data_IF_312945071503
#
_entry.id   IF_312945071503
#
_cell.length_a   1.000
_cell.length_b   1.000
_cell.length_c   1.000
_cell.angle_alpha   90.00
_cell.angle_beta   90.00
_cell.angle_gamma   90.00
#
_symmetry.space_group_name_H-M   'P 1'
#
loop_
_entity.id
_entity.type
_entity.pdbx_description
1 polymer ?
#
# COMPACT_ATOMS: atom_id res chain seq x y z
N UNK A 1 -0.70 8.19 -22.05
CA UNK A 1 0.77 7.56 -21.21
C UNK A 1 1.63 7.81 -22.27
N UNK A 2 2.51 7.67 -23.08
CA UNK A 2 4.23 8.13 -23.36
C UNK A 2 4.29 9.37 -23.06
N UNK A 3 3.41 10.35 -23.82
CA UNK A 3 3.55 11.75 -23.63
C UNK A 3 4.00 12.23 -22.18
N UNK A 4 2.38 11.67 -21.03
CA UNK A 4 2.79 11.87 -19.51
C UNK A 4 3.95 11.19 -18.94
N UNK A 5 4.29 10.07 -19.37
CA UNK A 5 5.83 9.34 -19.18
C UNK A 5 7.02 10.70 -19.38
N UNK A 6 6.86 10.96 -20.22
CA UNK A 6 7.68 12.17 -20.89
C UNK A 6 8.06 13.64 -20.38
N UNK A 7 6.40 13.99 -20.11
CA UNK A 7 6.19 15.12 -19.16
C UNK A 7 6.96 15.47 -17.94
N UNK A 8 6.57 14.25 -17.33
CA UNK A 8 6.67 13.83 -15.83
C UNK A 8 8.67 13.36 -15.87
N UNK A 9 9.08 12.44 -16.33
CA UNK A 9 10.52 12.85 -16.57
C UNK A 9 11.05 13.80 -16.76
N UNK A 10 10.81 14.98 -18.05
CA UNK A 10 11.34 16.63 -18.38
C UNK A 10 11.43 17.06 -16.71
N UNK A 11 9.96 16.80 -15.48
CA UNK A 11 9.63 17.93 -14.65
C UNK A 11 10.92 17.52 -13.80
N UNK A 12 10.81 15.81 -13.56
CA UNK A 12 11.93 15.29 -12.46
C UNK A 12 13.38 15.40 -12.55
N UNK A 13 13.14 15.53 -14.55
CA UNK A 13 15.02 16.64 -14.59
C UNK A 13 15.30 17.89 -14.20
N UNK A 14 14.56 18.41 -14.81
CA UNK A 14 14.17 20.03 -14.20
C UNK A 14 14.74 20.21 -12.35
N UNK A 15 13.67 19.20 -11.62
CA UNK A 15 13.66 19.16 -10.71
C UNK A 15 15.00 18.91 -9.80
N UNK A 16 15.72 18.00 -10.47
CA UNK A 16 16.84 17.23 -10.22
C UNK A 16 18.19 18.23 -10.52
N UNK A 17 18.02 18.80 -11.31
CA UNK A 17 18.79 20.10 -11.94
C UNK A 17 18.60 21.86 -10.92
N UNK A 18 17.98 21.92 -9.98
CA UNK A 18 17.33 23.32 -9.56
C UNK A 18 18.10 22.31 -8.13
N UNK A 19 18.04 21.39 -7.71
CA UNK A 19 18.52 20.84 -6.22
C UNK A 19 20.38 20.83 -6.60
N UNK A 20 20.61 20.34 -7.92
CA UNK A 20 22.17 20.04 -7.88
C UNK A 20 22.84 21.51 -7.93
N UNK A 21 21.89 22.38 -8.66
CA UNK A 21 22.29 24.25 -8.62
C UNK A 21 22.27 24.35 -6.91
N UNK A 22 21.52 24.73 -6.47
CA UNK A 22 21.28 24.94 -4.94
C UNK A 22 22.71 24.23 -4.33
N UNK A 23 22.46 22.71 -4.33
CA UNK A 23 23.87 22.37 -3.99
C UNK A 23 25.21 23.12 -4.30
N UNK A 24 25.35 23.30 -5.29
CA UNK A 24 26.70 23.56 -6.13
C UNK A 24 26.97 25.53 -5.07
N UNK A 25 25.98 26.13 -5.36
CA UNK A 25 26.11 27.48 -4.66
C UNK A 25 26.03 27.66 -3.09
N UNK A 26 25.33 26.49 -2.60
CA UNK A 26 25.87 26.44 -0.79
C UNK A 26 27.15 26.09 -0.79
N UNK A 27 27.82 25.18 -1.26
CA UNK A 27 29.08 24.26 -1.51
C UNK A 27 30.30 25.30 -1.50
N UNK A 28 29.81 26.25 -2.76
CA UNK A 28 30.64 28.09 -2.94
C UNK A 28 30.50 29.00 -1.64
N UNK A 29 29.10 29.17 -1.34
CA UNK A 29 29.29 29.58 0.34
C UNK A 29 30.20 29.36 1.73
N UNK A 30 30.24 27.72 1.72
CA UNK A 30 30.67 27.01 3.03
C UNK A 30 32.33 27.43 2.43
N UNK A 31 32.90 27.29 1.30
CA UNK A 31 33.91 28.15 0.64
C UNK A 31 33.94 28.65 1.45
N UNK A 32 33.83 30.00 0.89
CA UNK A 32 34.02 31.10 1.22
C UNK A 32 33.89 31.54 2.48
N UNK A 33 33.30 31.17 3.13
CA UNK A 33 33.13 31.01 4.95
C UNK A 33 34.20 30.26 5.64
N UNK A 34 34.81 28.81 4.74
CA UNK A 34 36.40 28.46 5.70
C UNK A 34 37.49 29.07 4.93
N UNK A 35 37.34 29.93 4.19
CA UNK A 35 38.39 31.16 3.99
C UNK A 35 38.15 32.47 4.98
N UNK A 36 37.67 32.47 5.39
CA UNK A 36 37.21 33.39 6.23
C UNK A 36 37.72 33.44 7.48
N UNK A 37 37.19 32.46 8.06
CA UNK A 37 37.44 31.63 9.59
C UNK A 37 39.04 30.99 9.53
N UNK A 38 39.49 30.39 8.70
CA UNK A 38 40.83 29.78 8.69
C UNK A 38 42.00 30.67 8.16
N UNK A 39 41.71 31.16 7.17
CA UNK A 39 42.80 32.07 6.63
C UNK A 39 42.70 33.54 6.63
N UNK A 40 41.76 34.28 6.97
CA UNK A 40 41.63 35.56 7.63
C UNK A 40 42.09 35.95 8.58
N UNK A 41 41.58 35.05 9.82
CA UNK A 41 41.87 34.33 11.32
C UNK A 41 43.57 34.00 11.47
N UNK A 42 43.91 33.97 10.39
CA UNK A 42 45.51 32.95 10.64
C UNK A 42 46.34 34.38 11.34
N UNK A 43 47.00 33.77 12.10
CA UNK A 43 48.34 35.54 12.62
C UNK A 43 49.12 35.63 11.50
N UNK A 44 49.45 34.48 10.49
CA UNK A 44 50.42 35.22 9.33
C UNK A 44 49.77 35.96 8.36
N UNK A 45 48.50 36.54 8.49
CA UNK A 45 47.13 36.99 7.19
C UNK A 45 47.35 38.26 8.05
N UNK A 46 48.48 39.04 7.95
CA UNK A 46 48.69 40.48 8.24
C UNK A 46 47.52 41.38 7.43
N UNK A 47 46.90 42.04 8.47
CA UNK A 47 45.66 42.85 7.80
C UNK A 47 45.82 44.30 7.27
N UNK A 48 46.63 44.47 6.30
CA UNK A 48 46.80 45.48 5.47
C UNK A 48 45.71 46.43 5.17
N UNK A 49 45.06 47.60 5.54
CA UNK A 49 44.07 48.22 5.07
C UNK A 49 43.43 48.08 3.59
N UNK A 50 42.65 47.89 2.77
CA UNK A 50 41.96 47.05 1.64
C UNK A 50 41.52 47.84 1.03
N UNK A 51 41.36 49.16 1.38
CA UNK A 51 40.65 50.04 0.52
C UNK A 51 41.50 50.52 -0.29
N UNK A 52 42.65 50.09 -0.77
CA UNK A 52 43.11 51.01 -1.95
C UNK A 52 43.89 49.78 -3.18
N UNK A 53 43.84 48.77 -2.71
CA UNK A 53 44.35 47.52 -4.12
C UNK A 53 44.03 46.10 -3.86
N UNK A 54 42.65 45.93 -4.80
CA UNK A 54 42.41 44.45 -4.12
C UNK A 54 43.29 43.17 -5.11
N UNK A 55 44.12 43.74 -5.88
CA UNK A 55 45.56 42.84 -6.63
C UNK A 55 46.36 42.19 -5.84
N UNK A 56 46.86 43.76 -4.49
CA UNK A 56 47.97 43.22 -3.34
C UNK A 56 47.44 42.37 -2.76
N UNK A 57 45.86 42.64 -2.37
CA UNK A 57 45.57 41.59 -1.91
C UNK A 57 45.50 39.93 -2.10
N UNK A 58 45.41 39.69 -3.16
CA UNK A 58 44.93 38.63 -3.66
C UNK A 58 46.15 37.90 -3.87
N UNK A 59 47.10 38.78 -4.13
CA UNK A 59 48.53 38.41 -4.43
C UNK A 59 49.37 37.46 -2.58
N UNK A 60 48.02 38.53 -1.22
CA UNK A 60 48.79 38.23 0.08
C UNK A 60 47.88 36.65 0.06
N UNK A 61 46.81 36.67 0.03
CA UNK A 61 46.37 35.49 0.14
C UNK A 61 46.86 34.33 -0.80
N UNK A 62 47.32 34.37 -1.81
CA UNK A 62 48.00 33.46 -2.73
C UNK A 62 49.30 33.27 -2.04
N UNK A 63 49.90 33.56 -1.86
CA UNK A 63 51.37 33.49 -0.62
C UNK A 63 51.27 32.85 0.54
N UNK A 64 50.00 33.07 1.52
CA UNK A 64 49.73 32.25 2.61
C UNK A 64 48.91 31.11 2.06
N UNK A 65 47.82 30.94 1.24
CA UNK A 65 46.98 29.71 1.12
C UNK A 65 47.52 28.40 1.45
N UNK A 66 48.42 28.35 0.70
CA UNK A 66 48.75 26.76 0.65
C UNK A 66 49.22 26.43 2.44
N UNK A 67 50.21 27.44 2.79
CA UNK A 67 50.25 26.89 4.39
C UNK A 67 49.05 26.75 5.33
N UNK A 68 48.31 27.57 4.40
CA UNK A 68 46.73 27.75 6.17
C UNK A 68 45.90 26.68 5.56
N UNK A 69 45.37 26.52 4.34
CA UNK A 69 44.57 25.75 3.65
C UNK A 69 44.51 24.41 3.42
N UNK A 70 45.99 24.00 3.26
CA UNK A 70 46.88 22.52 2.45
C UNK A 70 46.57 22.62 1.39
N UNK A 71 45.94 21.27 1.11
CA UNK A 71 45.44 20.53 -0.27
C UNK A 71 44.07 20.85 -0.59
N UNK A 72 43.48 22.05 -0.01
CA UNK A 72 42.69 22.61 -0.54
C UNK A 72 42.40 23.58 -2.05
N UNK A 73 41.80 23.13 -3.21
CA UNK A 73 41.69 23.70 -4.43
C UNK A 73 41.62 25.89 -4.09
N UNK A 74 42.52 26.13 -4.79
CA UNK A 74 42.09 27.61 -5.24
C UNK A 74 41.28 28.24 -6.05
N UNK A 75 40.68 28.77 -5.36
CA UNK A 75 39.27 29.24 -6.59
C UNK A 75 39.63 30.72 -6.78
N UNK A 76 40.00 31.21 -7.69
CA UNK A 76 40.43 32.40 -8.11
C UNK A 76 38.82 33.55 -8.08
N UNK A 77 37.75 33.04 -8.96
CA UNK A 77 36.60 33.36 -8.38
C UNK A 77 36.11 33.65 -7.59
N UNK A 78 35.32 32.83 -6.58
CA UNK A 78 35.25 32.91 -5.30
C UNK A 78 36.00 33.59 -4.20
N UNK A 79 37.67 33.31 -4.72
CA UNK A 79 38.01 34.25 -3.57
C UNK A 79 37.71 36.00 -4.06
N UNK A 80 37.94 36.31 -5.08
CA UNK A 80 37.48 38.04 -5.79
C UNK A 80 36.37 38.14 -5.58
N UNK A 81 34.87 37.21 -5.09
CA UNK A 81 33.71 37.48 -5.08
C UNK A 81 33.58 37.71 -3.30
N UNK A 82 34.69 37.28 -2.38
CA UNK A 82 35.21 37.23 -1.14
C UNK A 82 35.67 38.91 -0.93
N UNK A 83 36.67 39.28 -1.49
CA UNK A 83 36.76 40.82 -1.37
C UNK A 83 35.78 41.79 -1.70
N UNK A 84 35.29 41.58 -3.09
CA UNK A 84 34.02 42.47 -3.03
C UNK A 84 32.90 42.35 -2.16
N UNK A 85 32.50 41.18 -1.26
CA UNK A 85 31.75 41.23 -0.44
C UNK A 85 32.29 42.12 0.97
N UNK A 86 33.28 41.73 0.84
CA UNK A 86 34.18 41.90 2.23
C UNK A 86 34.23 43.77 2.09
N UNK A 87 34.67 44.10 1.25
CA UNK A 87 35.81 45.58 0.69
C UNK A 87 34.97 45.73 0.08
N UNK A 88 34.21 45.77 -0.53
CA UNK A 88 33.67 46.56 -1.94
C UNK A 88 32.84 47.59 -1.79
N UNK A 89 32.56 48.51 -2.71
CA UNK A 89 31.69 49.75 -2.36
C UNK A 89 30.49 49.52 -1.97
N UNK A 90 29.95 48.77 -2.23
CA UNK A 90 28.97 47.98 -1.55
C UNK A 90 28.78 46.76 -0.91
N UNK A 91 29.90 46.24 0.19
CA UNK A 91 30.07 45.63 1.03
C UNK A 91 28.97 44.93 1.98
N UNK A 92 28.41 46.26 2.75
CA UNK A 92 27.07 45.83 3.76
C UNK A 92 26.16 45.09 2.86
N UNK A 93 25.62 46.03 1.67
CA UNK A 93 24.65 45.27 0.80
C UNK A 93 24.72 44.29 0.64
N UNK A 94 25.60 43.48 -0.18
CA UNK A 94 26.27 42.39 -0.73
C UNK A 94 26.35 41.51 0.51
N UNK A 95 26.79 41.56 2.07
CA UNK A 95 26.46 40.67 3.11
C UNK A 95 25.40 40.59 3.58
N UNK A 96 24.31 41.75 3.37
CA UNK A 96 22.73 41.51 3.83
C UNK A 96 22.28 40.50 2.45
N UNK A 97 22.38 40.31 1.42
CA UNK A 97 21.74 39.91 0.36
C UNK A 97 22.36 38.24 0.69
N UNK A 98 23.43 38.25 0.44
CA UNK A 98 24.45 36.73 1.04
C UNK A 98 23.48 35.87 2.67
N UNK A 99 23.30 37.02 3.79
CA UNK A 99 22.44 36.02 4.24
C UNK A 99 21.32 35.81 4.46
N UNK A 100 20.64 36.99 3.77
CA UNK A 100 19.38 36.56 3.31
C UNK A 100 19.01 35.25 2.65
N UNK A 101 20.01 35.18 1.18
CA UNK A 101 20.06 33.94 0.35
C UNK A 101 20.10 32.53 1.61
N UNK A 102 21.51 32.74 2.54
CA UNK A 102 21.52 31.86 3.38
C UNK A 102 20.26 31.53 4.81
N UNK A 103 19.75 32.35 4.84
CA UNK A 103 18.59 32.25 5.40
C UNK A 103 17.67 31.56 5.62
N UNK A 104 18.05 30.28 6.55
CA UNK A 104 17.06 29.12 6.77
C UNK A 104 15.85 29.70 6.87
N UNK A 105 14.63 30.13 6.28
CA UNK A 105 13.41 30.27 6.40
C UNK A 105 13.07 29.15 7.11
N UNK A 106 12.35 29.91 8.52
CA UNK A 106 11.71 28.87 8.84
C UNK A 106 10.36 28.67 8.21
N UNK A 107 10.43 28.12 7.32
CA UNK A 107 9.35 27.41 6.73
C UNK A 107 8.96 26.85 8.37
N UNK A 108 7.95 27.33 8.51
CA UNK A 108 6.79 26.41 8.65
C UNK A 108 6.35 26.06 7.14
N UNK A 109 6.99 24.91 7.13
CA UNK A 109 6.17 23.85 6.17
C UNK A 109 4.80 23.59 7.40
N UNK A 110 4.08 24.25 6.71
CA UNK A 110 2.76 23.62 6.29
C UNK A 110 3.63 22.54 5.68
N UNK A 111 3.83 21.39 6.23
CA UNK A 111 3.60 20.14 5.55
C UNK A 111 1.83 20.27 5.80
N UNK A 112 1.56 20.08 3.97
CA UNK A 112 0.20 19.50 3.77
C UNK A 112 0.80 18.25 4.49
N UNK A 113 -0.26 18.29 5.92
CA UNK A 113 -0.71 17.11 6.56
C UNK A 113 -0.41 15.99 5.40
N UNK A 114 0.22 15.00 5.29
CA UNK A 114 -0.30 14.07 4.45
C UNK A 114 -1.23 13.40 4.87
N UNK A 115 -2.42 13.71 5.30
CA UNK A 115 -3.56 13.23 6.59
C UNK A 115 -3.83 11.86 5.15
N UNK A 116 -2.82 10.86 5.89
CA UNK A 116 -3.19 9.44 5.29
C UNK A 116 -4.30 9.16 5.48
N UNK A 117 -5.08 8.79 4.19
CA UNK A 117 -6.47 8.76 4.05
C UNK A 117 -6.45 7.22 4.54
N UNK A 118 -6.94 7.34 5.82
CA UNK A 118 -7.16 6.38 6.61
C UNK A 118 -8.45 5.19 5.54
N UNK A 119 -9.26 5.85 5.18
CA UNK A 119 -10.57 5.39 4.48
C UNK A 119 -9.84 4.73 3.02
N UNK A 120 -8.89 5.42 2.21
CA UNK A 120 -8.66 4.78 1.65
C UNK A 120 -7.78 3.44 1.70
N UNK A 121 -6.93 3.03 3.06
CA UNK A 121 -6.50 1.82 3.45
C UNK A 121 -7.57 1.13 3.66
N UNK A 122 -8.72 1.00 4.09
CA UNK A 122 -10.03 0.51 4.82
C UNK A 122 -10.78 -0.11 3.09
N UNK A 123 -10.75 1.29 2.23
CA UNK A 123 -10.93 0.85 1.01
C UNK A 123 -10.37 -0.26 0.21
N UNK A 124 -9.16 -0.36 -0.01
CA UNK A 124 -8.16 -1.30 -0.49
C UNK A 124 -8.51 -2.39 0.37
N UNK A 125 -8.64 -3.07 1.85
CA UNK A 125 -9.20 -3.87 2.48
C UNK A 125 -10.82 -4.41 1.69
N UNK A 126 -11.59 -3.75 1.39
CA UNK A 126 -12.83 -3.90 0.49
C UNK A 126 -13.02 -4.77 -0.68
N UNK A 127 -11.55 -4.08 -1.50
CA UNK A 127 -11.46 -3.42 -2.76
C UNK A 127 -10.34 -5.53 -2.88
N UNK A 128 -9.40 -5.82 -1.71
CA UNK A 128 -9.01 -7.43 -1.87
C UNK A 128 -10.05 -8.16 -1.88
N UNK A 129 -11.16 -8.33 -0.56
CA UNK A 129 -12.30 -9.06 -0.28
C UNK A 129 -13.01 -9.73 -1.74
N UNK A 130 -12.65 -8.92 -2.86
CA UNK A 130 -13.34 -8.88 -4.63
C UNK A 130 -12.71 -9.79 -5.12
N UNK A 131 -11.22 -10.06 -5.04
CA UNK A 131 -10.27 -11.39 -5.17
C UNK A 131 -11.12 -12.88 -4.32
N UNK A 132 -12.46 -13.00 -4.06
CA UNK A 132 -12.99 -13.65 -3.38
C UNK A 132 -13.95 -14.80 -5.01
N UNK A 133 -14.45 -13.43 -5.70
CA UNK A 133 -15.17 -13.94 -6.70
C UNK A 133 -14.68 -14.81 -7.92
N UNK A 134 -13.47 -15.00 -8.17
CA UNK A 134 -12.89 -15.70 -9.41
C UNK A 134 -13.13 -16.87 -8.52
N UNK A 135 -12.18 -17.71 -7.48
CA UNK A 135 -12.24 -18.42 -6.31
C UNK A 135 -13.62 -19.20 -6.55
N UNK A 136 -14.52 -18.54 -5.70
CA UNK A 136 -15.75 -19.25 -5.51
C UNK A 136 -16.36 -19.48 -6.74
N UNK A 137 -16.70 -18.85 -7.87
CA UNK A 137 -16.90 -19.40 -9.25
C UNK A 137 -16.46 -20.82 -9.91
N UNK A 138 -15.57 -20.91 -9.62
CA UNK A 138 -14.95 -21.84 -9.98
C UNK A 138 -15.31 -23.21 -9.01
N UNK A 139 -15.05 -22.76 -7.70
CA UNK A 139 -16.05 -23.34 -6.69
C UNK A 139 -17.04 -24.07 -7.05
N UNK A 140 -17.96 -23.34 -7.22
CA UNK A 140 -19.23 -23.23 -7.83
C UNK A 140 -19.30 -24.43 -8.60
N UNK A 141 -18.52 -24.27 -10.17
CA UNK A 141 -18.66 -25.35 -10.85
C UNK A 141 -18.29 -26.28 -10.23
N UNK A 142 -16.86 -26.70 -9.41
CA UNK A 142 -16.62 -27.78 -9.85
C UNK A 142 -17.20 -28.33 -8.52
N UNK A 143 -18.19 -28.26 -7.19
CA UNK A 143 -18.99 -28.57 -6.55
C UNK A 143 -20.05 -28.78 -7.43
N UNK A 144 -20.91 -28.59 -8.31
CA UNK A 144 -22.33 -28.87 -9.44
C UNK A 144 -21.63 -30.43 -9.76
N UNK A 145 -20.31 -30.25 -10.77
CA UNK A 145 -19.83 -31.31 -11.12
C UNK A 145 -19.71 -32.67 -10.06
N UNK A 146 -19.24 -32.22 -9.11
CA UNK A 146 -19.20 -33.00 -7.75
C UNK A 146 -20.29 -33.51 -7.62
N UNK A 147 -21.31 -32.92 -7.33
CA UNK A 147 -22.49 -33.16 -7.42
C UNK A 147 -23.50 -34.76 -8.17
N UNK A 148 -23.60 -33.72 -9.42
CA UNK A 148 -23.81 -34.33 -11.05
C UNK A 148 -22.67 -35.90 -10.61
N UNK A 149 -22.16 -35.97 -10.52
CA UNK A 149 -20.96 -37.29 -10.52
C UNK A 149 -21.85 -37.97 -9.24
N UNK A 150 -22.09 -37.73 -8.07
CA UNK A 150 -22.64 -38.54 -7.01
C UNK A 150 -24.05 -38.40 -6.89
N UNK A 151 -24.67 -37.51 -8.00
CA UNK A 151 -26.17 -38.25 -8.51
C UNK A 151 -26.57 -39.18 -9.55
N UNK A 152 -24.90 -39.08 -9.98
CA UNK A 152 -25.26 -40.24 -11.57
C UNK A 152 -24.87 -41.67 -11.05
N UNK A 153 -24.26 -41.77 -9.38
CA UNK A 153 -23.85 -43.12 -8.90
C UNK A 153 -25.04 -43.87 -7.91
N UNK A 154 -26.42 -43.00 -7.25
CA UNK A 154 -26.90 -43.05 -6.85
C UNK A 154 -28.16 -43.65 -7.23
N UNK A 155 -28.32 -42.84 -8.52
CA UNK A 155 -29.67 -43.34 -9.80
C UNK A 155 -29.17 -44.35 -10.60
N UNK A 156 -30.11 -45.09 -10.13
CA UNK A 156 -30.31 -46.74 -11.00
C UNK A 156 -31.35 -45.91 -11.97
N UNK A 157 -31.91 -46.62 -13.10
CA UNK A 157 -32.19 -46.08 -14.37
C UNK A 157 -33.77 -45.93 -13.84
N UNK A 158 -34.60 -46.26 -12.95
CA UNK A 158 -35.36 -45.95 -12.38
C UNK A 158 -36.19 -44.79 -11.61
N UNK A 159 -34.87 -44.42 -10.79
CA UNK A 159 -35.41 -43.11 -10.66
C UNK A 159 -35.09 -41.86 -11.53
N UNK A 160 -34.47 -42.18 -12.30
CA UNK A 160 -33.94 -40.76 -13.39
C UNK A 160 -35.75 -40.99 -14.19
N UNK A 161 -36.12 -41.96 -14.73
CA UNK A 161 -37.81 -42.19 -14.87
C UNK A 161 -38.66 -41.32 -14.23
N UNK A 162 -38.58 -41.41 -12.81
CA UNK A 162 -39.20 -40.87 -11.95
C UNK A 162 -39.15 -38.92 -11.60
N UNK A 163 -37.88 -38.46 -11.44
CA UNK A 163 -37.38 -37.53 -11.48
C UNK A 163 -37.63 -36.95 -12.77
N UNK A 164 -38.47 -37.46 -14.27
CA UNK A 164 -38.46 -37.08 -15.11
C UNK A 164 -40.60 -36.77 -15.05
N UNK A 165 -41.04 -37.79 -14.82
CA UNK A 165 -42.53 -37.50 -13.92
C UNK A 165 -42.58 -36.59 -12.84
N UNK A 166 -41.93 -36.35 -12.06
CA UNK A 166 -42.15 -35.06 -11.04
C UNK A 166 -41.79 -33.66 -11.71
N UNK A 167 -40.66 -33.62 -12.48
CA UNK A 167 -40.91 -32.64 -13.42
C UNK A 167 -41.93 -31.88 -14.30
N UNK A 168 -42.69 -33.19 -14.81
CA UNK A 168 -43.92 -32.67 -16.13
C UNK A 168 -45.22 -32.71 -15.14
N UNK A 169 -44.94 -33.22 -13.34
CA UNK A 169 -46.24 -33.11 -13.03
C UNK A 169 -46.32 -31.82 -12.01
N UNK A 170 -44.80 -31.06 -11.82
CA UNK A 170 -45.12 -29.63 -11.29
C UNK A 170 -44.87 -30.09 -9.51
N UNK A 171 -44.25 -31.56 -9.32
CA UNK A 171 -43.91 -32.09 -7.59
C UNK A 171 -42.45 -31.49 -7.70
N UNK A 172 -42.65 -30.32 -6.58
CA UNK A 172 -41.47 -29.84 -5.89
C UNK A 172 -39.82 -31.04 -5.74
N UNK A 173 -39.01 -30.37 -6.51
CA UNK A 173 -38.02 -31.63 -6.25
C UNK A 173 -37.27 -31.57 -4.69
N UNK A 174 -36.77 -33.11 -4.43
CA UNK A 174 -36.50 -33.74 -3.07
C UNK A 174 -35.53 -32.72 -2.67
N UNK A 175 -35.65 -31.68 -1.36
CA UNK A 175 -34.65 -31.04 -0.94
C UNK A 175 -32.98 -32.26 -0.69
N UNK A 176 -32.27 -32.26 -1.27
CA UNK A 176 -31.14 -33.17 -1.01
C UNK A 176 -30.35 -32.51 0.25
N UNK A 177 -30.03 -33.60 1.34
CA UNK A 177 -29.58 -33.14 2.74
C UNK A 177 -28.04 -33.82 2.54
N UNK A 178 -26.74 -33.28 2.64
CA UNK A 178 -25.74 -33.83 3.07
C UNK A 178 -25.22 -33.79 4.58
N UNK A 179 -24.86 -34.77 4.96
CA UNK A 179 -24.56 -34.76 6.66
C UNK A 179 -23.15 -34.81 6.66
N UNK A 180 -22.46 -33.30 7.00
CA UNK A 180 -20.78 -33.24 6.91
C UNK A 180 -20.57 -33.34 8.42
N UNK A 181 -18.92 -33.69 8.37
CA UNK A 181 -18.40 -33.55 9.29
C UNK A 181 -17.59 -32.54 9.52
N UNK A 182 -17.91 -31.52 10.02
CA UNK A 182 -16.97 -30.18 10.02
C UNK A 182 -16.09 -30.31 11.03
N UNK A 183 -14.60 -30.31 10.60
CA UNK A 183 -13.75 -30.16 12.30
C UNK A 183 -13.25 -28.76 11.92
N UNK A 184 -12.99 -28.21 13.90
CA UNK A 184 -12.36 -27.15 13.89
C UNK A 184 -10.78 -27.03 13.54
N UNK A 185 -10.45 -26.90 12.67
CA UNK A 185 -8.88 -26.89 12.38
C UNK A 185 -7.93 -26.52 13.94
N UNK A 186 -8.50 -26.20 14.38
CA UNK A 186 -7.49 -25.18 16.33
C UNK A 186 -7.69 -26.38 17.19
N UNK A 187 -9.37 -26.64 17.32
CA UNK A 187 -9.61 -27.40 18.73
C UNK A 187 -9.43 -28.91 18.18
N UNK A 188 -9.60 -29.73 16.39
CA UNK A 188 -9.84 -30.79 16.46
C UNK A 188 -11.33 -30.92 17.13
N UNK A 189 -12.13 -30.27 17.51
CA UNK A 189 -13.52 -30.89 17.80
C UNK A 189 -14.15 -30.96 16.40
N UNK A 190 -15.04 -31.92 16.55
CA UNK A 190 -16.09 -32.42 14.44
C UNK A 190 -17.27 -32.19 15.32
N UNK A 191 -18.00 -31.32 14.84
CA UNK A 191 -19.38 -30.83 14.66
C UNK A 191 -20.51 -31.76 13.41
N UNK A 192 -21.28 -32.27 13.30
CA UNK A 192 -22.11 -33.15 12.25
C UNK A 192 -23.06 -31.71 11.89
N UNK A 193 -23.12 -31.48 10.76
CA UNK A 193 -24.01 -30.68 10.26
C UNK A 193 -24.70 -30.89 8.95
N UNK A 194 -26.04 -31.07 8.80
CA UNK A 194 -26.84 -31.52 7.79
C UNK A 194 -27.10 -30.05 6.99
N UNK A 195 -26.39 -29.94 5.58
CA UNK A 195 -26.71 -29.19 5.08
C UNK A 195 -27.43 -29.66 3.54
N UNK A 196 -28.78 -28.26 3.22
CA UNK A 196 -29.23 -28.54 1.87
C UNK A 196 -28.14 -28.02 0.88
N UNK A 197 -27.62 -28.83 0.17
CA UNK A 197 -26.87 -28.42 -0.97
C UNK A 197 -27.12 -27.36 -1.74
N UNK A 198 -28.66 -27.15 -2.29
CA UNK A 198 -29.06 -26.35 -3.48
C UNK A 198 -29.19 -24.90 -2.68
N UNK A 199 -29.47 -25.08 -1.12
CA UNK A 199 -29.86 -23.87 -0.28
C UNK A 199 -28.07 -22.80 -0.31
N UNK A 200 -27.22 -24.13 -0.41
CA UNK A 200 -25.79 -23.35 -0.29
C UNK A 200 -25.50 -22.90 -1.04
N UNK A 201 -25.35 -23.69 -2.79
CA UNK A 201 -24.96 -23.34 -4.12
C UNK A 201 -25.55 -22.20 -4.27
N UNK A 202 -26.55 -21.76 -4.20
CA UNK A 202 -27.46 -20.71 -3.84
C UNK A 202 -26.86 -19.77 -3.51
N UNK A 203 -26.82 -19.79 -2.02
CA UNK A 203 -25.93 -18.81 -1.06
C UNK A 203 -24.69 -18.60 -1.75
N UNK A 204 -24.00 -19.23 -1.94
CA UNK A 204 -22.35 -19.25 -2.86
C UNK A 204 -22.66 -18.27 -4.53
N UNK A 205 -23.71 -18.62 -4.82
CA UNK A 205 -24.26 -17.13 -5.70
C UNK A 205 -24.63 -16.08 -5.56
N UNK A 206 -25.02 -16.34 -4.42
CA UNK A 206 -25.76 -14.83 -3.79
C UNK A 206 -24.57 -13.49 -3.72
N UNK A 207 -23.56 -15.07 -3.07
CA UNK A 207 -22.05 -13.83 -2.26
C UNK A 207 -21.30 -13.55 -3.58
N UNK A 208 -21.52 -14.04 -4.68
CA UNK A 208 -20.40 -14.03 -6.01
C UNK A 208 -21.17 -12.81 -6.39
N UNK A 209 -22.49 -12.70 -6.47
CA UNK A 209 -22.90 -11.35 -6.66
C UNK A 209 -22.53 -10.01 -6.04
N UNK A 210 -22.93 -10.21 -4.91
CA UNK A 210 -22.19 -9.35 -3.24
C UNK A 210 -21.25 -8.72 -3.42
N UNK A 211 -20.08 -9.67 -3.92
CA UNK A 211 -18.83 -8.81 -3.83
C UNK A 211 -18.55 -8.65 -5.55
N UNK A 212 -19.13 -9.15 -6.31
CA UNK A 212 -19.23 -7.78 -7.52
C UNK A 212 -19.78 -7.14 -7.61
N UNK A 213 -20.37 -6.90 -6.81
CA UNK A 213 -21.13 -5.25 -6.50
C UNK A 213 -20.68 -4.54 -5.89
N UNK A 214 -19.53 -4.40 -5.61
CA UNK A 214 -18.23 -3.36 -5.21
C UNK A 214 -16.82 -3.88 -5.61
N UNK A 215 -16.77 -4.14 -7.00
CA UNK A 215 -15.60 -4.79 -7.29
C UNK A 215 -15.06 -3.24 -7.92
N UNK A 216 -15.76 -2.49 -8.44
CA UNK A 216 -15.01 -1.41 -9.26
C UNK A 216 -15.60 -0.08 -8.07
N UNK A 217 -14.57 0.67 -8.04
CA UNK A 217 -15.23 2.40 -7.81
C UNK A 217 -16.22 3.04 -7.99
N UNK A 218 -16.23 2.60 -9.60
CA UNK A 218 -17.73 3.76 -10.10
C UNK A 218 -18.94 2.81 -9.42
N UNK A 219 -18.93 1.71 -8.96
CA UNK A 219 -19.62 0.23 -8.69
C UNK A 219 -21.05 0.98 -7.79
N UNK A 220 -22.05 1.50 -7.61
CA UNK A 220 -23.09 1.80 -6.78
C UNK A 220 -23.29 1.20 -5.31
N UNK A 221 -22.84 -0.37 -4.87
CA UNK A 221 -22.13 -1.40 -4.17
C UNK A 221 -20.60 -0.92 -3.07
N UNK A 222 -19.69 0.02 -4.05
CA UNK A 222 -18.35 0.47 -3.89
C UNK A 222 -18.86 1.75 -3.11
N UNK A 223 -19.34 2.23 -3.48
CA UNK A 223 -20.13 3.51 -3.18
C UNK A 223 -20.76 3.69 -2.02
N UNK A 224 -21.53 3.03 -1.97
CA UNK A 224 -22.43 2.36 -0.66
C UNK A 224 -21.64 2.61 0.66
N UNK A 225 -20.61 1.40 0.47
CA UNK A 225 -19.54 0.88 1.31
C UNK A 225 -18.63 2.57 1.68
N UNK A 226 -17.87 3.23 0.73
CA UNK A 226 -17.22 4.35 0.78
C UNK A 226 -18.18 5.28 1.55
N UNK A 227 -19.68 5.49 1.65
CA UNK A 227 -19.91 6.47 2.51
C UNK A 227 -20.10 6.09 3.68
N UNK A 228 -19.80 5.06 4.28
CA UNK A 228 -20.08 4.60 5.55
C UNK A 228 -18.51 5.31 6.54
N UNK A 229 -18.66 5.43 7.61
CA UNK A 229 -17.58 5.39 8.91
C UNK A 229 -16.80 4.75 8.95
N UNK A 230 -15.29 5.07 9.39
CA UNK A 230 -14.10 4.17 9.01
C UNK A 230 -14.56 2.73 9.91
N UNK A 231 -15.47 3.32 11.47
CA UNK A 231 -15.72 2.31 11.86
C UNK A 231 -16.78 0.95 11.46
N UNK A 232 -17.66 1.55 10.54
CA UNK A 232 -18.75 0.47 9.66
C UNK A 232 -18.35 -0.23 8.70
N UNK A 233 -17.30 0.54 7.87
CA UNK A 233 -16.41 -0.15 6.83
C UNK A 233 -15.83 -1.17 8.08
N UNK A 234 -14.66 -1.23 8.57
CA UNK A 234 -14.09 -2.26 10.20
C UNK A 234 -14.94 -3.37 10.24
N UNK A 235 -16.45 -3.23 10.84
CA UNK A 235 -17.25 -4.03 11.18
C UNK A 235 -17.87 -4.68 9.96
N UNK A 236 -17.74 -3.99 8.76
CA UNK A 236 -18.08 -5.02 7.64
C UNK A 236 -17.20 -5.78 6.78
N UNK A 237 -15.84 -5.33 7.21
CA UNK A 237 -14.24 -6.21 7.10
C UNK A 237 -14.77 -7.54 7.83
N UNK A 238 -14.65 -6.90 8.75
CA UNK A 238 -14.94 -8.13 10.26
C UNK A 238 -16.09 -9.15 10.21
N UNK A 239 -17.09 -8.75 9.87
CA UNK A 239 -18.20 -9.42 9.55
C UNK A 239 -18.01 -10.32 8.04
N UNK A 240 -17.63 -10.22 7.30
CA UNK A 240 -17.05 -10.57 6.10
C UNK A 240 -16.35 -11.77 6.10
N UNK A 241 -14.91 -11.27 7.19
CA UNK A 241 -13.99 -12.30 7.20
C UNK A 241 -14.57 -13.36 8.17
N UNK A 242 -15.31 -13.07 9.42
CA UNK A 242 -15.77 -14.17 9.97
C UNK A 242 -16.86 -15.28 8.98
N UNK A 243 -17.78 -14.24 8.18
CA UNK A 243 -18.82 -15.34 7.32
C UNK A 243 -18.29 -15.68 6.51
N UNK A 244 -16.91 -15.73 5.46
CA UNK A 244 -16.09 -16.48 4.87
C UNK A 244 -15.46 -17.46 5.44
N UNK A 245 -15.01 -17.12 6.28
CA UNK A 245 -14.28 -18.63 7.62
C UNK A 245 -15.38 -19.43 7.88
N UNK A 246 -16.56 -19.29 7.90
CA UNK A 246 -17.51 -20.57 8.31
C UNK A 246 -17.85 -21.16 6.44
N UNK A 247 -18.18 -19.95 5.47
CA UNK A 247 -18.27 -20.77 4.27
C UNK A 247 -16.95 -21.86 4.10
N UNK A 248 -15.80 -21.79 4.42
CA UNK A 248 -14.49 -22.61 4.06
C UNK A 248 -14.51 -23.40 4.82
N UNK A 249 -14.77 -23.50 6.35
CA UNK A 249 -15.28 -24.70 6.78
C UNK A 249 -16.21 -25.84 6.31
N UNK A 250 -17.07 -25.49 5.71
CA UNK A 250 -18.32 -25.85 4.91
C UNK A 250 -17.67 -26.32 3.75
N UNK A 251 -17.04 -26.11 2.88
CA UNK A 251 -16.62 -26.33 1.35
C UNK A 251 -15.14 -27.49 1.81
N UNK A 252 -14.55 -27.35 2.85
CA UNK A 252 -13.53 -28.37 3.24
C UNK A 252 -14.29 -29.95 3.78
N UNK A 253 -15.53 -29.27 3.91
CA UNK A 253 -16.41 -30.71 4.67
C UNK A 253 -16.42 -31.11 3.31
N UNK A 254 -17.26 -30.20 2.62
CA UNK A 254 -18.03 -30.76 1.30
C UNK A 254 -16.82 -31.59 0.67
N UNK A 255 -15.57 -31.18 0.37
CA UNK A 255 -14.54 -31.54 -0.75
C UNK A 255 -14.47 -32.92 0.58
N UNK A 256 -14.17 -33.62 1.59
CA UNK A 256 -14.11 -34.76 2.35
C UNK A 256 -15.56 -35.54 1.90
N UNK A 257 -16.42 -35.16 2.05
CA UNK A 257 -18.08 -35.64 2.08
C UNK A 257 -17.70 -36.26 0.06
N UNK A 258 -16.69 -35.78 -0.56
CA UNK A 258 -17.44 -35.92 -1.93
C UNK A 258 -16.03 -37.24 -2.22
N UNK A 259 -15.46 -37.28 -1.95
CA UNK A 259 -14.27 -38.54 -1.81
C UNK A 259 -14.74 -39.57 -1.11
N UNK A 260 -15.23 -39.41 0.19
CA UNK A 260 -15.96 -40.65 1.06
C UNK A 260 -17.11 -41.11 0.66
N UNK A 261 -17.80 -40.59 -0.45
CA UNK A 261 -19.48 -41.37 -0.50
C UNK A 261 -19.31 -41.44 -2.28
N UNK A 262 -17.94 -40.70 -3.38
CA UNK A 262 -18.12 -41.41 -4.29
C UNK A 262 -17.33 -42.71 -4.70
N UNK A 263 -17.69 -43.75 -5.11
CA UNK A 263 -16.70 -45.14 -5.59
C UNK A 263 -15.81 -44.91 -6.13
N UNK A 264 -14.78 -45.84 -5.59
CA UNK A 264 -13.28 -45.85 -5.61
C UNK A 264 -12.63 -45.52 -7.47
N UNK A 265 -13.52 -46.43 -8.05
CA UNK A 265 -13.66 -46.27 -9.58
C UNK A 265 -13.87 -45.03 -9.99
N UNK A 266 -14.39 -43.87 -9.51
CA UNK A 266 -14.77 -42.96 -9.92
C UNK A 266 -14.27 -41.60 -9.11
N UNK A 267 -13.04 -41.73 -8.12
CA UNK A 267 -12.77 -41.08 -7.68
C UNK A 267 -11.75 -40.03 -8.14
N UNK A 268 -11.33 -40.35 -9.61
CA UNK A 268 -10.34 -39.68 -10.06
C UNK A 268 -10.98 -38.60 -11.13
N UNK A 269 -12.39 -38.70 -11.24
CA UNK A 269 -13.40 -37.72 -11.68
C UNK A 269 -13.75 -36.64 -10.79
N UNK A 270 -13.79 -36.65 -9.46
CA UNK A 270 -13.96 -35.56 -8.75
C UNK A 270 -12.61 -34.35 -8.82
N UNK A 271 -13.78 -33.71 -8.86
CA UNK A 271 -13.18 -32.29 -9.33
C UNK A 271 -12.49 -31.50 -7.73
N UNK A 272 -11.27 -31.66 -7.44
CA UNK A 272 -11.00 -31.02 -6.47
C UNK A 272 -10.54 -29.55 -6.03
N UNK A 273 -11.52 -29.37 -4.86
CA UNK A 273 -11.39 -27.41 -4.59
C UNK A 273 -10.31 -27.18 -3.17
N UNK A 274 -9.58 -27.32 -3.01
CA UNK A 274 -8.34 -27.21 -2.55
C UNK A 274 -7.34 -26.24 -2.47
N UNK A 275 -6.80 -25.63 -3.75
CA UNK A 275 -6.61 -24.71 -4.68
C UNK A 275 -6.96 -23.67 -4.31
N UNK A 276 -8.41 -23.60 -4.65
CA UNK A 276 -9.44 -22.20 -4.83
C UNK A 276 -9.50 -22.12 -3.51
N UNK A 277 -9.70 -22.99 -2.08
CA UNK A 277 -10.40 -22.96 -0.74
C UNK A 277 -8.87 -21.76 -0.50
N UNK A 278 -7.42 -22.83 -0.59
CA UNK A 278 -6.17 -21.81 -0.89
C UNK A 278 -6.01 -20.61 -0.92
N UNK A 279 -6.43 -20.43 -1.95
CA UNK A 279 -6.50 -19.14 -2.83
C UNK A 279 -7.53 -17.84 -2.37
N UNK A 280 -8.53 -18.34 -1.76
CA UNK A 280 -9.22 -17.78 -0.69
C UNK A 280 -8.87 -17.72 0.68
N UNK A 281 -8.58 -18.18 1.06
CA UNK A 281 -7.87 -18.07 2.59
C UNK A 281 -6.72 -17.16 2.59
N UNK A 282 -6.07 -17.12 1.52
CA UNK A 282 -5.02 -16.14 1.15
C UNK A 282 -5.50 -14.44 1.00
N UNK A 283 -6.69 -14.42 0.52
CA UNK A 283 -7.47 -13.31 0.44
C UNK A 283 -7.63 -12.79 1.34
N UNK A 284 -8.32 -13.70 2.42
CA UNK A 284 -8.87 -13.09 3.91
C UNK A 284 -7.97 -12.66 4.84
N UNK A 285 -7.06 -13.57 4.33
CA UNK A 285 -5.18 -13.58 4.99
C UNK A 285 -4.94 -11.67 5.24
N UNK A 286 -4.88 -11.50 3.57
CA UNK A 286 -4.87 -10.11 2.78
C UNK A 286 -5.50 -8.95 3.43
N UNK A 287 -6.74 -9.61 3.13
CA UNK A 287 -7.98 -8.74 3.89
C UNK A 287 -7.78 -7.62 5.29
N UNK A 288 -7.71 -8.97 6.30
CA UNK A 288 -7.12 -8.73 7.72
C UNK A 288 -6.06 -8.04 7.51
N UNK A 289 -4.98 -8.21 7.23
CA UNK A 289 -3.37 -7.48 7.23
C UNK A 289 -3.80 -6.12 6.99
N UNK A 290 -4.36 -5.85 5.90
CA UNK A 290 -4.77 -4.53 5.30
C UNK A 290 -5.55 -3.62 6.49
N UNK A 291 -6.49 -4.52 6.67
CA UNK A 291 -7.46 -3.87 7.86
C UNK A 291 -6.34 -4.17 9.37
N UNK A 292 -5.58 -4.28 9.78
CA UNK A 292 -4.78 -4.23 11.03
C UNK A 292 -4.03 -3.20 10.45
N UNK A 293 -3.39 -2.77 9.50
CA UNK A 293 -2.28 -1.84 9.34
C UNK A 293 -3.39 -0.24 9.22
N UNK A 294 -4.75 -0.52 8.89
CA UNK A 294 -5.66 0.72 9.25
C UNK A 294 -5.23 0.98 10.66
N UNK A 295 -5.76 -0.45 12.05
CA UNK A 295 -5.88 -0.23 13.33
C UNK A 295 -4.53 0.00 13.72
N UNK A 296 -3.36 -0.06 13.64
CA UNK A 296 -2.31 0.12 13.82
C UNK A 296 -1.77 1.60 13.75
N UNK A 297 -2.28 2.57 12.47
CA UNK A 297 -2.12 3.55 12.30
C UNK A 297 -2.87 5.08 13.30
N UNK A 298 -4.12 4.33 13.33
CA UNK A 298 -5.50 4.83 13.78
C UNK A 298 -4.56 5.16 15.50
N UNK A 299 -4.29 4.37 16.25
CA UNK A 299 -3.50 3.66 17.57
C UNK A 299 -2.50 4.17 17.72
N UNK A 300 -1.62 4.74 16.95
CA UNK A 300 -0.39 5.72 16.62
C UNK A 300 -0.78 6.79 16.53
N UNK A 301 -1.82 7.55 15.61
CA UNK A 301 -2.21 8.92 15.80
C UNK A 301 -2.87 9.37 17.41
N UNK A 302 -3.86 8.26 17.66
CA UNK A 302 -4.54 8.74 19.27
C UNK A 302 -3.03 8.51 20.55
N UNK A 303 -1.90 7.78 20.25
CA UNK A 303 -0.87 7.64 20.92
C UNK A 303 -0.13 9.14 20.49
N UNK A 304 -0.17 9.56 19.53
CA UNK A 304 1.07 10.99 19.49
C UNK A 304 -0.11 12.20 19.95
N UNK A 305 -1.69 11.63 20.14
CA UNK A 305 -2.18 12.86 20.48
C UNK A 305 -2.19 13.12 21.81
N UNK A 306 -2.49 11.72 22.06
CA UNK A 306 -2.01 12.01 23.74
C UNK A 306 -0.76 12.54 24.53
N UNK A 307 0.13 12.02 23.72
CA UNK A 307 1.50 12.78 23.60
C UNK A 307 2.07 14.63 23.65
N UNK A 308 0.56 15.15 23.46
CA UNK A 308 0.64 16.36 22.78
C UNK A 308 1.35 16.58 21.66
N UNK A 309 1.67 15.74 20.47
CA UNK A 309 2.46 15.93 19.52
C UNK A 309 1.27 15.73 18.53
N UNK A 310 0.79 17.28 18.02
CA UNK A 310 -0.46 17.66 17.19
C UNK A 310 0.07 17.47 15.38
N UNK A 311 1.61 17.11 15.27
CA UNK A 311 2.09 17.36 14.12
C UNK A 311 2.67 16.16 13.74
N UNK A 312 2.44 14.52 14.26
CA UNK A 312 2.38 13.51 13.28
C UNK A 312 1.67 13.28 12.38
N UNK A 313 2.04 13.38 10.87
CA UNK A 313 1.36 12.96 10.01
C UNK A 313 0.59 14.02 9.03
#
# INVERSE_FOLDING_TARGET
VVNDSISNAGKSTAIINGILKNLVDFHKEMYKIEIRKILFSHPSFVNANPALNAQAYMAQIKKVYTSVMGKQPFYTELIEEILVENFGPNAEKAQRDILEKLRVEKSETVVKEKTIDTKEILMDSVRILTGIVPQLTQIISKLEENKKLLESEDSSFFERLSSFIRKVFNVKPRKIHYRLTITNPITREQKTENIEIEQFLGNLHKRVRFYTSFSMKKTPGYKKIELLSNDKIVEFIVTQLAENQTMLDVLLALEDYYKANISTIQQNKIKGIKMEIAALKNTLIKTNQRKAEYVTLIEEQEQMKKLGITNAF
#
